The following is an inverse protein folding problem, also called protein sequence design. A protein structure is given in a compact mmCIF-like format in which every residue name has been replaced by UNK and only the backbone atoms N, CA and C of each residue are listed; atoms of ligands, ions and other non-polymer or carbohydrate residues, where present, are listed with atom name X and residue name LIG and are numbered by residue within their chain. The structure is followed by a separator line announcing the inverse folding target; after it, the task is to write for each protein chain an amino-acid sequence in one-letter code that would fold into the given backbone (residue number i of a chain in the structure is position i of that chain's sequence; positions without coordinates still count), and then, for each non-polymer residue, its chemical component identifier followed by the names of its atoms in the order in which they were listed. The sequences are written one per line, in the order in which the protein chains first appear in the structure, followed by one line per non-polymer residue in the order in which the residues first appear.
data_IF_149727716550
#
_entry.id   IF_149727716550
#
_cell.length_a   1.000
_cell.length_b   1.000
_cell.length_c   1.000
_cell.angle_alpha   90.00
_cell.angle_beta   90.00
_cell.angle_gamma   90.00
#
_symmetry.space_group_name_H-M   'P 1'
#
loop_
_entity.id
_entity.type
_entity.pdbx_description
1 polymer ?
#
# COMPACT_ATOMS: atom_id res chain seq x y z
N UNK A 1 -15.97 6.67 -18.70
CA UNK A 1 -14.21 6.74 -17.64
C UNK A 1 -14.65 6.12 -16.72
N UNK A 2 -13.74 4.95 -16.44
CA UNK A 2 -13.92 4.02 -14.90
C UNK A 2 -12.38 3.62 -14.78
N UNK A 3 -10.92 3.75 -15.10
CA UNK A 3 -9.64 3.36 -15.14
C UNK A 3 -8.94 3.69 -14.19
N UNK A 4 -9.10 4.97 -14.10
CA UNK A 4 -7.81 5.44 -13.10
C UNK A 4 -7.73 5.36 -11.38
N UNK A 5 -9.17 5.60 -11.19
CA UNK A 5 -9.40 5.75 -9.63
C UNK A 5 -10.05 4.41 -9.28
N UNK A 6 -10.02 2.97 -9.81
CA UNK A 6 -10.16 2.01 -9.52
C UNK A 6 -9.39 1.15 -9.91
N UNK A 7 -8.29 0.63 -11.06
CA UNK A 7 -7.85 -0.02 -11.33
C UNK A 7 -6.15 0.31 -10.89
N UNK A 8 -6.01 1.65 -11.45
CA UNK A 8 -4.58 2.23 -10.77
C UNK A 8 -3.77 2.18 -9.43
N UNK A 9 -3.19 2.17 -8.78
CA UNK A 9 -2.62 1.71 -7.51
C UNK A 9 -1.14 2.52 -7.87
N UNK A 10 -1.48 3.63 -7.47
CA UNK A 10 -0.28 4.74 -6.99
C UNK A 10 0.67 4.59 -6.22
N UNK A 11 1.72 4.54 -6.71
CA UNK A 11 2.95 3.91 -5.65
C UNK A 11 3.14 5.62 -4.65
N UNK A 12 2.51 6.33 -5.13
CA UNK A 12 2.45 7.70 -4.16
C UNK A 12 1.26 7.65 -2.91
N UNK A 13 0.52 6.63 -2.78
CA UNK A 13 -0.40 6.17 -1.59
C UNK A 13 -0.34 4.62 -1.65
N UNK A 14 1.13 4.34 -1.72
CA UNK A 14 1.56 3.08 -1.31
C UNK A 14 0.85 1.80 -1.59
N UNK A 15 0.18 1.98 -3.69
CA UNK A 15 -0.49 1.16 -4.27
C UNK A 15 -1.49 0.97 -3.72
N UNK A 16 -2.54 1.40 -3.11
CA UNK A 16 -4.02 1.39 -3.09
C UNK A 16 -4.32 2.11 -4.29
N UNK A 17 -6.08 2.10 -5.04
CA UNK A 17 -6.48 3.00 -5.96
C UNK A 17 -6.60 4.18 -5.06
N UNK A 18 -6.91 5.01 -5.57
CA UNK A 18 -7.73 6.78 -5.15
C UNK A 18 -9.02 6.23 -4.61
N UNK A 19 -9.74 5.50 -5.01
CA UNK A 19 -11.16 5.04 -4.46
C UNK A 19 -10.76 4.42 -3.12
N UNK A 20 -9.95 3.37 -3.24
CA UNK A 20 -10.02 2.64 -1.32
C UNK A 20 -9.62 3.37 -0.60
N UNK A 21 -8.45 4.51 -1.00
CA UNK A 21 -7.89 5.55 -0.01
C UNK A 21 -9.00 6.51 -0.04
N UNK A 22 -9.88 6.90 -0.75
CA UNK A 22 -11.53 7.74 -0.73
C UNK A 22 -12.42 6.81 0.32
N UNK A 23 -12.20 5.64 0.39
CA UNK A 23 -13.04 5.14 1.17
C UNK A 23 -12.42 4.80 2.29
N UNK A 24 -11.54 5.17 2.88
CA UNK A 24 -10.36 5.03 4.09
C UNK A 24 -10.05 3.10 4.13
N UNK A 25 -10.40 2.61 3.14
CA UNK A 25 -9.81 1.06 3.24
C UNK A 25 -8.52 1.08 2.81
N UNK A 26 -7.41 2.33 3.06
CA UNK A 26 -6.14 1.98 3.19
C UNK A 26 -5.12 1.54 4.03
N UNK A 27 -5.60 1.76 5.56
CA UNK A 27 -4.40 1.29 6.69
C UNK A 27 -4.93 0.03 6.64
N UNK A 28 -5.96 -0.51 6.35
CA UNK A 28 -6.59 -2.44 6.50
C UNK A 28 -5.78 -3.04 5.45
N UNK A 29 -5.91 -2.54 4.59
CA UNK A 29 -5.05 -2.96 3.09
C UNK A 29 -3.54 -2.94 3.50
N UNK A 30 -2.90 -1.79 3.64
CA UNK A 30 -1.41 -1.74 4.07
C UNK A 30 -1.66 -2.53 5.59
N UNK A 31 -1.99 -2.64 6.28
CA UNK A 31 -1.89 -3.34 7.44
C UNK A 31 -1.55 -4.66 7.03
N UNK A 32 -2.19 -6.09 6.06
CA UNK A 32 -2.58 -6.95 5.39
C UNK A 32 -1.03 -6.93 4.67
N UNK A 33 -0.75 -6.14 4.22
CA UNK A 33 0.23 -6.66 2.85
C UNK A 33 1.55 -6.36 3.78
N UNK A 34 1.69 -5.13 4.80
CA UNK A 34 2.83 -5.91 5.85
C UNK A 34 3.08 -6.94 6.72
N UNK A 35 1.85 -7.62 7.01
CA UNK A 35 2.07 -8.97 7.83
C UNK A 35 2.54 -9.94 6.40
N UNK A 36 1.96 -9.75 5.26
CA UNK A 36 2.34 -10.62 4.12
C UNK A 36 3.62 -10.68 3.79
N UNK A 37 3.97 -9.55 3.95
CA UNK A 37 5.54 -9.30 3.42
C UNK A 37 6.62 -9.58 4.80
N UNK A 38 6.27 -9.47 5.88
CA UNK A 38 6.82 -9.83 7.13
C UNK A 38 6.68 -11.65 7.29
N UNK A 39 5.51 -12.00 6.90
CA UNK A 39 6.06 -13.39 6.67
C UNK A 39 6.65 -14.04 5.91
N UNK A 40 6.84 -13.35 4.52
CA UNK A 40 6.86 -14.09 3.05
C UNK A 40 9.05 -13.34 3.52
N UNK A 41 9.55 -12.50 4.15
CA UNK A 41 11.01 -12.38 4.51
C UNK A 41 11.11 -13.69 5.93
N UNK A 42 10.68 -13.72 6.32
CA UNK A 42 10.75 -14.48 7.71
C UNK A 42 10.69 -15.71 7.10
N UNK A 43 10.32 -16.31 6.21
CA UNK A 43 10.45 -17.92 5.92
C UNK A 43 11.67 -17.93 4.54
N UNK A 44 12.05 -16.95 3.87
CA UNK A 44 12.79 -16.58 2.60
C UNK A 44 13.87 -15.45 3.09
N UNK A 45 14.40 -15.38 3.61
CA UNK A 45 15.38 -14.22 4.57
C UNK A 45 16.57 -13.97 3.31
N UNK A 46 17.30 -14.75 2.82
CA UNK A 46 18.34 -14.82 1.68
C UNK A 46 17.24 -14.21 0.39
N UNK A 47 16.36 -14.25 0.25
CA UNK A 47 15.99 -13.59 -0.87
C UNK A 47 15.86 -12.01 -0.74
N UNK A 48 16.10 -11.41 0.49
CA UNK A 48 15.81 -9.94 0.88
C UNK A 48 17.10 -9.78 1.31
N UNK A 49 17.24 -7.98 0.80
CA UNK A 49 18.36 -7.59 1.11
C UNK A 49 18.80 -6.50 2.43
N UNK A 50 17.24 -6.48 2.75
CA UNK A 50 17.12 -5.21 3.70
C UNK A 50 15.49 -5.75 4.33
N UNK A 51 14.88 -4.67 4.85
CA UNK A 51 13.92 -4.26 5.23
C UNK A 51 12.42 -4.35 4.39
N UNK A 52 11.31 -5.11 5.01
CA UNK A 52 10.35 -5.54 3.84
C UNK A 52 9.77 -3.79 3.20
N UNK A 53 9.39 -3.43 2.47
CA UNK A 53 8.48 -1.93 1.71
C UNK A 53 7.88 -1.38 3.28
N UNK A 54 7.80 -0.04 3.16
CA UNK A 54 7.07 0.69 3.80
C UNK A 54 5.61 0.85 3.86
N UNK A 55 4.44 0.12 4.50
CA UNK A 55 3.52 -0.27 4.29
C UNK A 55 2.71 0.77 5.54
N UNK A 56 3.37 1.70 5.88
CA UNK A 56 2.52 2.39 6.94
C UNK A 56 1.64 3.09 5.79
N UNK A 57 0.48 3.64 6.52
CA UNK A 57 -0.51 4.31 5.82
C UNK A 57 0.21 5.97 6.06
N UNK A 58 -0.25 6.62 4.93
CA UNK A 58 0.19 8.30 4.44
C UNK A 58 -1.59 8.71 5.19
N UNK A 59 -0.89 9.05 6.60
CA UNK A 59 -1.66 9.85 7.10
C UNK A 59 -2.58 11.54 6.59
N UNK A 60 -1.90 11.93 6.14
CA UNK A 60 -1.72 13.50 5.53
C UNK A 60 -1.58 13.57 3.72
N UNK A 61 -2.44 13.71 3.05
CA UNK A 61 -2.56 14.19 1.67
C UNK A 61 -3.12 15.28 1.06
N UNK A 62 -2.10 16.34 0.28
CA UNK A 62 -2.98 17.44 0.11
C UNK A 62 -3.55 17.34 -0.83
N UNK A 63 -4.93 16.86 -1.23
CA UNK A 63 -5.84 16.94 -2.27
C UNK A 63 -5.94 18.87 -2.42
N UNK A 64 -5.31 18.46 -3.75
CA UNK A 64 -5.52 20.05 -4.41
C UNK A 64 -7.61 20.26 -4.22
N UNK A 65 -8.13 21.45 -4.43
CA UNK A 65 -9.50 21.73 -4.21
C UNK A 65 -9.78 21.31 -5.81
#
# INVERSE_FOLDING_TARGET
VGGYNTEHRHSAIRFVTPEQRHRGEDPQILAQRHALNQVARDQHPERWSGPTRNWTPITVVSLNP
#
